data_IF_641256534858
#
_entry.id   IF_641256534858
#
_cell.length_a   1.000
_cell.length_b   1.000
_cell.length_c   1.000
_cell.angle_alpha   90.00
_cell.angle_beta   90.00
_cell.angle_gamma   90.00
#
_symmetry.space_group_name_H-M   'P 1'
#
loop_
_entity.id
_entity.type
_entity.pdbx_description
1 polymer ?
#
# COMPACT_ATOMS: atom_id res chain seq x y z
N UNK A 1 12.85 -8.75 -6.48
CA UNK A 1 12.72 -7.65 -5.54
C UNK A 1 13.55 -6.90 -4.77
N UNK A 2 14.59 -7.12 -5.15
CA UNK A 2 15.93 -6.22 -4.86
C UNK A 2 15.67 -4.63 -6.01
N UNK A 3 15.57 -5.18 -7.47
CA UNK A 3 15.15 -3.69 -8.14
C UNK A 3 14.18 -2.77 -7.54
N UNK A 4 13.12 -3.38 -6.89
CA UNK A 4 12.09 -2.50 -6.63
C UNK A 4 12.48 -1.86 -5.17
N UNK A 5 13.22 -2.68 -4.56
CA UNK A 5 13.58 -1.70 -3.47
C UNK A 5 14.93 -0.72 -3.05
N UNK A 6 15.70 -0.55 -4.53
CA UNK A 6 16.47 0.40 -5.18
C UNK A 6 15.63 1.12 -5.09
N UNK A 7 14.33 1.09 -6.22
CA UNK A 7 13.74 2.26 -6.31
C UNK A 7 12.99 2.83 -5.67
N UNK A 8 12.47 2.58 -4.50
CA UNK A 8 11.55 2.62 -3.13
C UNK A 8 12.55 3.85 -2.81
N UNK A 9 13.87 3.00 -2.28
CA UNK A 9 15.31 3.92 -1.93
C UNK A 9 15.15 5.34 -2.37
N UNK A 10 15.44 5.30 -3.73
CA UNK A 10 15.95 6.17 -4.53
C UNK A 10 14.53 7.16 -4.46
N UNK A 11 13.27 7.09 -4.46
CA UNK A 11 12.55 8.02 -4.57
C UNK A 11 11.35 8.08 -3.56
N UNK A 12 11.92 7.67 -2.39
CA UNK A 12 11.55 7.77 -1.28
C UNK A 12 9.96 7.15 -1.36
N UNK A 13 9.72 5.69 -2.05
CA UNK A 13 8.35 5.39 -1.70
C UNK A 13 8.61 4.27 -0.58
N UNK A 14 7.22 4.33 0.47
CA UNK A 14 7.15 3.10 1.29
C UNK A 14 6.27 2.32 1.24
N UNK A 15 5.55 2.31 0.16
CA UNK A 15 4.67 1.72 -0.29
C UNK A 15 4.50 1.40 -1.89
N UNK A 16 4.42 -0.03 -2.23
CA UNK A 16 4.21 -0.30 -3.72
C UNK A 16 2.76 -1.29 -3.89
N UNK A 17 2.09 -0.61 -4.53
CA UNK A 17 0.96 -1.58 -5.05
C UNK A 17 1.05 -3.07 -5.68
N UNK A 18 1.12 -4.41 -5.76
CA UNK A 18 1.28 -5.52 -6.51
C UNK A 18 -0.13 -5.51 -7.24
N UNK A 19 -0.08 -5.13 -8.58
CA UNK A 19 -1.29 -5.33 -9.45
C UNK A 19 -1.47 -6.39 -10.24
N UNK A 20 -2.42 -7.33 -10.85
CA UNK A 20 -2.82 -8.09 -11.37
C UNK A 20 -3.84 -7.76 -12.45
N UNK A 21 -3.84 -7.62 -14.17
CA UNK A 21 -4.94 -7.16 -14.74
C UNK A 21 -5.00 -6.15 -14.49
N UNK A 22 -4.52 -4.96 -13.30
CA UNK A 22 -4.96 -3.50 -13.39
C UNK A 22 -6.01 -3.57 -11.59
N UNK A 23 -6.01 -4.73 -11.16
CA UNK A 23 -6.57 -5.19 -9.68
C UNK A 23 -5.36 -5.18 -8.92
N UNK A 24 -5.86 -5.02 -7.36
CA UNK A 24 -5.05 -5.14 -6.63
C UNK A 24 -4.85 -6.27 -6.04
N UNK A 25 -3.61 -6.75 -5.94
CA UNK A 25 -3.59 -7.90 -5.47
C UNK A 25 -3.16 -7.91 -4.27
N UNK A 26 -2.22 -7.03 -3.72
CA UNK A 26 -1.45 -6.27 -2.30
C UNK A 26 -0.82 -5.33 -2.24
N UNK A 27 -0.03 -5.16 -1.30
CA UNK A 27 0.43 -3.97 -1.26
C UNK A 27 2.39 -4.70 -0.05
N UNK A 28 2.96 -4.28 -1.01
CA UNK A 28 4.67 -4.66 -0.47
C UNK A 28 4.78 -3.22 0.27
N UNK A 29 5.47 -2.79 1.50
CA UNK A 29 6.20 -1.89 2.22
C UNK A 29 6.66 -2.10 3.02
N UNK A 30 7.50 -1.37 3.80
CA UNK A 30 8.60 -1.47 4.75
C UNK A 30 8.37 -2.26 5.81
N UNK A 31 7.07 -1.98 6.15
CA UNK A 31 6.70 -2.55 7.38
C UNK A 31 6.47 -4.15 6.55
N UNK A 32 6.64 -4.46 5.17
CA UNK A 32 6.15 -6.31 5.17
C UNK A 32 7.56 -6.57 5.36
N UNK A 33 8.60 -5.82 4.29
CA UNK A 33 9.62 -6.43 4.25
C UNK A 33 10.22 -6.63 6.08
N UNK A 34 10.30 -5.56 6.96
CA UNK A 34 10.52 -6.12 8.16
C UNK A 34 9.48 -7.00 9.12
N UNK A 35 8.12 -7.19 8.43
CA UNK A 35 7.98 -8.19 9.05
C UNK A 35 8.57 -9.66 8.71
N UNK A 36 8.80 -9.51 7.26
CA UNK A 36 9.77 -10.93 6.96
C UNK A 36 11.03 -11.25 7.44
N UNK A 37 11.36 -10.38 7.35
CA UNK A 37 12.82 -10.40 8.04
C UNK A 37 12.50 -10.96 9.77
N UNK A 38 11.84 -10.74 10.02
CA UNK A 38 11.66 -10.92 11.73
C UNK A 38 11.06 -12.74 12.15
N UNK A 39 10.50 -13.00 11.16
CA UNK A 39 9.74 -14.02 11.06
C UNK A 39 10.38 -15.33 10.45
N UNK A 40 11.94 -14.61 10.08
CA UNK A 40 12.76 -15.91 9.43
C UNK A 40 14.04 -15.91 10.51
N UNK A 41 14.70 -17.17 10.68
CA UNK A 41 16.03 -17.18 11.73
C UNK A 41 17.17 -16.54 10.92
N UNK A 42 17.14 -17.17 9.40
CA UNK A 42 17.97 -16.80 8.39
C UNK A 42 17.68 -16.17 7.42
N UNK A 43 17.82 -14.59 6.76
CA UNK A 43 17.55 -13.85 5.65
C UNK A 43 18.18 -13.43 4.95
N UNK A 44 18.68 -13.63 3.73
CA UNK A 44 19.24 -12.92 2.75
C UNK A 44 18.47 -12.55 1.89
N UNK A 45 18.46 -11.38 1.36
CA UNK A 45 17.27 -10.81 0.21
C UNK A 45 18.33 -10.48 -0.68
N UNK A 46 18.30 -10.82 -1.95
CA UNK A 46 19.45 -10.92 -3.00
C UNK A 46 18.13 -10.87 -4.46
N UNK A 47 18.73 -10.98 -5.49
CA UNK A 47 18.43 -10.41 -7.23
C UNK A 47 17.04 -11.57 -6.83
N UNK A 48 17.16 -12.81 -6.30
CA UNK A 48 16.48 -14.06 -7.15
C UNK A 48 15.04 -13.89 -5.94
N UNK A 49 15.74 -13.15 -5.04
CA UNK A 49 14.28 -13.21 -3.63
C UNK A 49 13.16 -12.75 -4.95
N UNK A 50 11.85 -13.20 -4.37
CA UNK A 50 10.66 -12.82 -5.46
C UNK A 50 9.71 -12.67 -4.61
N UNK A 51 8.61 -11.37 -4.75
CA UNK A 51 7.63 -11.40 -3.96
C UNK A 51 6.58 -12.89 -3.56
N UNK A 52 6.41 -13.83 -4.07
CA UNK A 52 6.22 -14.95 -4.16
C UNK A 52 6.07 -15.47 -3.03
N UNK A 53 7.75 -15.17 -2.70
CA UNK A 53 8.24 -15.38 -0.88
C UNK A 53 7.51 -14.67 0.05
N UNK A 54 6.77 -13.72 -0.11
CA UNK A 54 5.90 -12.94 1.17
C UNK A 54 4.43 -12.95 0.78
N UNK A 55 4.04 -14.11 0.25
CA UNK A 55 2.85 -13.85 -0.53
C UNK A 55 1.42 -13.79 0.39
N UNK A 56 2.13 -14.43 1.79
CA UNK A 56 0.99 -14.58 2.63
C UNK A 56 1.21 -12.56 3.74
N UNK A 57 2.27 -11.83 3.64
CA UNK A 57 2.35 -10.79 3.87
C UNK A 57 1.68 -9.82 3.20
N UNK A 58 1.80 -10.05 1.63
CA UNK A 58 1.05 -8.80 0.76
C UNK A 58 -0.79 -8.37 0.66
N UNK A 59 -1.37 -9.35 0.90
CA UNK A 59 -2.71 -8.82 0.27
C UNK A 59 -3.07 -7.90 1.85
N UNK A 60 -4.15 -6.71 1.32
CA UNK A 60 -4.21 -5.26 2.04
C UNK A 60 -4.80 -5.70 3.03
N UNK A 61 -5.27 -6.89 4.02
CA UNK A 61 -5.92 -7.09 5.33
C UNK A 61 -5.20 -7.74 5.61
N UNK A 62 -3.99 -8.24 5.27
CA UNK A 62 -2.37 -8.71 6.13
C UNK A 62 -1.77 -7.95 7.06
N UNK A 63 -1.72 -6.78 6.52
CA UNK A 63 -1.00 -5.58 7.47
C UNK A 63 -1.93 -5.34 8.55
N UNK A 64 -0.99 -5.35 9.39
CA UNK A 64 -0.95 -5.14 10.99
C UNK A 64 -1.56 -3.93 11.84
N UNK A 65 -0.30 -3.05 10.91
CA UNK A 65 -0.21 -1.52 11.26
C UNK A 65 -1.00 -0.52 10.44
N UNK A 66 -1.51 -1.11 9.54
CA UNK A 66 -2.05 0.13 8.47
C UNK A 66 -3.32 -0.61 8.08
N UNK A 67 -4.20 0.05 7.17
CA UNK A 67 -5.41 0.06 6.62
C UNK A 67 -5.27 0.49 4.77
N UNK A 68 -5.81 0.13 3.93
CA UNK A 68 -6.03 -0.09 2.75
C UNK A 68 -7.31 0.69 2.68
N UNK A 69 -7.62 1.57 2.13
CA UNK A 69 -9.21 1.98 1.44
C UNK A 69 -9.20 1.69 -0.49
N UNK A 70 -10.39 1.89 -0.37
CA UNK A 70 -11.06 1.64 -2.04
C UNK A 70 -12.14 2.49 -2.10
N UNK A 71 -12.38 3.35 -2.80
CA UNK A 71 -12.96 4.67 -3.16
C UNK A 71 -13.75 4.61 -4.28
N UNK A 72 -15.02 5.33 -5.23
CA UNK A 72 -15.19 5.07 -6.19
C UNK A 72 -14.63 6.60 -6.52
N UNK A 73 -14.57 6.94 -7.92
CA UNK A 73 -13.73 7.66 -8.90
C UNK A 73 -15.18 9.24 -8.91
N UNK A 74 -16.01 8.99 -8.42
CA UNK A 74 -16.80 10.37 -8.24
C UNK A 74 -16.53 10.82 -6.60
N UNK A 75 -15.19 10.42 -5.70
CA UNK A 75 -15.23 10.66 -4.74
C UNK A 75 -14.52 12.25 -4.51
N UNK A 76 -14.74 13.08 -3.79
CA UNK A 76 -13.75 14.33 -3.62
C UNK A 76 -12.56 14.60 -3.04
N UNK A 77 -11.49 15.40 -3.28
CA UNK A 77 -10.00 15.47 -2.51
C UNK A 77 -10.45 15.25 -1.28
N UNK A 78 -11.47 17.19 -0.90
CA UNK A 78 -12.16 17.16 0.92
C UNK A 78 -12.54 15.65 0.77
N UNK A 79 -12.91 14.85 0.37
CA UNK A 79 -13.66 13.52 1.05
C UNK A 79 -12.40 12.71 2.04
N UNK A 80 -11.58 12.69 0.48
CA UNK A 80 -10.24 12.03 0.90
C UNK A 80 -9.47 12.39 1.93
N UNK A 81 -9.52 13.51 2.24
CA UNK A 81 -8.69 14.44 3.47
C UNK A 81 -9.07 14.06 4.75
N UNK A 82 -10.40 13.79 4.56
CA UNK A 82 -11.47 13.80 5.83
C UNK A 82 -11.24 12.59 6.69
N UNK A 83 -10.86 11.59 5.33
CA UNK A 83 -10.60 9.76 5.68
C UNK A 83 -9.90 9.62 6.60
N UNK A 84 -8.44 10.46 5.72
CA UNK A 84 -7.07 10.86 6.77
C UNK A 84 -7.26 11.14 7.87
N UNK A 85 -7.92 12.42 7.98
CA UNK A 85 -8.09 12.88 9.32
C UNK A 85 -8.44 12.34 10.43
N UNK A 86 -10.08 11.90 10.16
CA UNK A 86 -10.19 10.62 11.13
C UNK A 86 -9.81 9.40 11.02
N UNK A 87 -8.84 9.00 10.34
CA UNK A 87 -8.15 7.86 10.83
C UNK A 87 -6.98 8.21 11.63
N UNK A 88 -6.20 9.50 11.37
CA UNK A 88 -5.69 9.88 12.85
C UNK A 88 -5.90 10.20 14.18
N UNK A 89 -7.23 10.59 13.86
CA UNK A 89 -8.09 10.79 15.39
C UNK A 89 -8.03 9.72 16.05
N UNK A 90 -8.47 8.73 15.84
CA UNK A 90 -8.25 7.04 16.01
C UNK A 90 -7.40 6.47 16.32
N UNK A 91 -6.09 6.85 16.39
CA UNK A 91 -4.73 6.58 16.22
C UNK A 91 -4.54 5.02 15.08
N UNK A 92 -5.50 5.33 13.68
CA UNK A 92 -5.20 4.25 12.66
C UNK A 92 -4.80 5.02 12.07
N UNK A 93 -4.21 4.06 10.62
CA UNK A 93 -3.26 4.79 9.65
C UNK A 93 -3.74 4.06 8.62
N UNK A 94 -3.84 4.38 7.52
CA UNK A 94 -4.07 4.17 6.18
C UNK A 94 -2.69 4.49 5.40
N UNK A 95 -2.47 3.32 5.35
CA UNK A 95 -1.19 3.13 3.91
C UNK A 95 -1.44 4.00 2.68
N UNK A 96 -2.64 3.26 1.63
CA UNK A 96 -3.07 3.90 0.69
C UNK A 96 -4.51 3.93 0.65
N UNK A 97 -4.75 4.93 -0.23
CA UNK A 97 -6.30 4.98 -0.45
C UNK A 97 -6.75 4.89 -2.44
N UNK A 98 -7.26 3.52 -2.94
CA UNK A 98 -7.16 3.53 -3.98
C UNK A 98 -8.71 4.01 -4.89
N UNK A 99 -8.33 4.71 -5.98
CA UNK A 99 -9.79 5.10 -6.81
C UNK A 99 -10.31 3.76 -7.81
N UNK A 100 -11.31 3.41 -7.71
CA UNK A 100 -11.71 2.68 -8.65
C UNK A 100 -13.13 2.73 -9.28
N UNK A 101 -13.95 2.80 -10.18
CA UNK A 101 -15.10 2.85 -10.66
C UNK A 101 -16.00 3.06 -9.89
N UNK A 102 -16.34 2.08 -9.18
CA UNK A 102 -17.26 2.09 -7.95
C UNK A 102 -16.71 1.96 -6.50
N UNK A 103 -15.92 1.93 -6.25
CA UNK A 103 -15.29 1.97 -4.95
C UNK A 103 -15.13 0.43 -4.87
N UNK A 104 -14.67 -0.39 -5.55
CA UNK A 104 -14.74 -1.91 -5.05
C UNK A 104 -12.91 -2.30 -5.38
N UNK A 105 -13.11 -3.45 -4.57
CA UNK A 105 -11.66 -4.25 -4.39
C UNK A 105 -11.11 -5.23 -5.66
N UNK A 106 -12.26 -5.40 -6.28
CA UNK A 106 -12.42 -6.26 -7.32
C UNK A 106 -12.14 -5.39 -8.63
N UNK A 107 -12.23 -4.39 -8.74
CA UNK A 107 -12.31 -3.27 -9.94
C UNK A 107 -10.88 -2.80 -10.07
N UNK A 108 -10.60 -2.35 -11.45
CA UNK A 108 -9.15 -1.94 -11.98
C UNK A 108 -8.56 -0.73 -10.83
N UNK A 109 -7.81 -0.38 -10.98
CA UNK A 109 -7.16 1.19 -10.11
C UNK A 109 -7.48 1.39 -10.99
N UNK A 110 -7.90 3.01 -10.80
CA UNK A 110 -7.75 4.26 -11.68
C UNK A 110 -6.60 5.07 -11.27
N UNK A 111 -6.66 5.43 -10.00
CA UNK A 111 -5.48 6.44 -9.06
C UNK A 111 -5.22 5.84 -7.65
N UNK A 112 -4.50 6.22 -6.88
CA UNK A 112 -3.74 6.31 -5.84
C UNK A 112 -3.44 7.25 -5.44
N UNK A 113 -3.91 7.84 -3.85
CA UNK A 113 -3.67 8.84 -3.26
C UNK A 113 -3.27 8.41 -1.68
N UNK A 114 -2.53 8.88 -1.56
CA UNK A 114 -1.44 8.67 -0.23
C UNK A 114 -1.69 9.96 0.86
N UNK A 115 -1.52 10.21 1.63
CA UNK A 115 -1.35 11.19 3.20
C UNK A 115 -0.59 12.11 2.33
N UNK A 116 0.66 12.11 1.33
CA UNK A 116 1.58 12.84 1.32
C UNK A 116 0.95 13.69 -0.06
N UNK A 117 0.08 13.49 -0.68
CA UNK A 117 -0.45 14.01 -1.97
C UNK A 117 -1.19 14.54 -1.27
N UNK A 118 -2.32 14.02 -0.41
CA UNK A 118 -3.17 15.10 0.31
C UNK A 118 -2.79 16.35 1.25
N UNK A 119 -1.56 16.60 1.87
CA UNK A 119 -1.13 17.09 2.68
C UNK A 119 -0.49 18.58 1.37
N UNK A 120 -0.10 18.00 0.14
CA UNK A 120 -0.28 19.04 -0.64
C UNK A 120 -1.05 20.48 -0.59
N UNK A 121 -2.40 19.88 -0.36
CA UNK A 121 -3.52 20.40 -0.47
C UNK A 121 -4.22 21.40 0.65
N UNK A 122 -3.34 21.16 1.85
CA UNK A 122 -4.10 21.61 2.77
C UNK A 122 -3.38 22.86 3.35
#
# INVERSE_FOLDING_TARGET
MRPVLREMAEKCYTHVPILEDGVVRGVFSENTLLSYLYGEEIVCIDDETAFSSLAELLPVDAHASESFRFVPRTITLAEIAEMFTAAMRRADRIGMVFITHGGKPSEKVLAIVTAWDVAAYL
#
